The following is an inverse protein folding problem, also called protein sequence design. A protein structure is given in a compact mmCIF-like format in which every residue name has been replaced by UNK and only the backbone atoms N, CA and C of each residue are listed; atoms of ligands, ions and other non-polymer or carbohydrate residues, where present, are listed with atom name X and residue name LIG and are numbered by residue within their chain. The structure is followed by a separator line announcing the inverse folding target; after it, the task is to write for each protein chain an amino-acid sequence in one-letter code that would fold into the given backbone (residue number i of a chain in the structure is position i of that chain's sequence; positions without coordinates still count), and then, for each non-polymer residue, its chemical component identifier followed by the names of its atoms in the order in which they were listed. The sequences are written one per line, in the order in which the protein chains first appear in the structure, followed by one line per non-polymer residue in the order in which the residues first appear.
data_IF_301656760692
#
_entry.id   IF_301656760692
#
_cell.length_a   1.000
_cell.length_b   1.000
_cell.length_c   1.000
_cell.angle_alpha   90.00
_cell.angle_beta   90.00
_cell.angle_gamma   90.00
#
_symmetry.space_group_name_H-M   'P 1'
#
loop_
_entity.id
_entity.type
_entity.pdbx_description
1 polymer ?
#
# COMPACT_ATOMS: atom_id res chain seq x y z
N UNK A 1 26.43 -6.38 8.09
CA UNK A 1 26.06 -6.89 6.87
C UNK A 1 24.32 -7.26 7.37
N UNK A 2 23.73 -6.01 7.33
CA UNK A 2 22.10 -6.10 7.77
C UNK A 2 22.01 -6.95 6.38
N UNK A 3 21.65 -8.18 5.87
CA UNK A 3 20.83 -8.51 5.12
C UNK A 3 19.62 -8.29 6.04
N UNK A 4 18.73 -7.46 5.25
CA UNK A 4 17.04 -7.29 5.43
C UNK A 4 16.45 -8.68 5.17
N UNK A 5 16.07 -9.28 6.38
CA UNK A 5 15.12 -10.21 6.54
C UNK A 5 13.90 -10.33 5.49
N UNK A 6 14.48 -9.57 4.23
CA UNK A 6 13.07 -9.57 3.62
C UNK A 6 12.89 -10.61 2.81
N UNK A 7 14.21 -11.16 2.15
CA UNK A 7 13.96 -12.51 1.73
C UNK A 7 13.22 -13.61 2.16
N UNK A 8 13.52 -13.66 3.87
CA UNK A 8 13.03 -14.53 4.38
C UNK A 8 11.62 -14.42 5.02
N UNK A 9 10.78 -13.43 4.61
CA UNK A 9 9.58 -13.54 4.83
C UNK A 9 8.36 -14.44 4.37
N UNK A 10 7.85 -14.73 4.49
CA UNK A 10 6.27 -15.94 3.64
C UNK A 10 6.18 -14.40 2.66
N UNK A 11 5.72 -14.69 1.69
CA UNK A 11 4.89 -14.14 0.70
C UNK A 11 3.87 -13.16 1.12
N UNK A 12 3.35 -13.73 1.93
CA UNK A 12 1.88 -13.63 2.84
C UNK A 12 2.47 -11.88 3.82
N UNK A 13 3.55 -12.24 4.58
CA UNK A 13 4.25 -11.56 5.53
C UNK A 13 4.53 -10.21 4.86
N UNK A 14 5.48 -10.39 3.54
CA UNK A 14 5.66 -9.34 2.86
C UNK A 14 4.43 -8.77 2.35
N UNK A 15 3.68 -9.35 1.93
CA UNK A 15 2.18 -8.52 1.46
C UNK A 15 1.52 -7.73 2.79
N UNK A 16 1.83 -8.35 3.93
CA UNK A 16 1.26 -7.43 5.08
C UNK A 16 1.67 -6.35 5.31
N UNK A 17 2.97 -6.65 5.51
CA UNK A 17 4.00 -5.57 5.32
C UNK A 17 3.98 -4.72 4.65
N UNK A 18 3.64 -4.98 3.01
CA UNK A 18 3.25 -3.63 2.40
C UNK A 18 1.94 -3.05 2.22
N UNK A 19 0.92 -3.59 2.56
CA UNK A 19 -0.36 -3.25 3.20
C UNK A 19 -0.22 -2.29 3.97
N UNK A 20 -0.01 -2.34 5.77
CA UNK A 20 0.30 -1.77 6.59
C UNK A 20 1.38 -0.37 5.54
N UNK A 21 2.39 -0.41 4.84
CA UNK A 21 2.96 0.74 4.53
C UNK A 21 2.59 1.73 3.57
N UNK A 22 1.02 1.18 2.67
CA UNK A 22 0.68 1.95 2.13
C UNK A 22 -0.53 2.67 2.90
N UNK A 23 -0.85 1.50 3.76
CA UNK A 23 -1.87 2.02 4.60
C UNK A 23 -1.77 3.45 5.43
N UNK A 24 -0.87 3.43 6.00
CA UNK A 24 0.37 4.33 6.48
C UNK A 24 0.94 6.03 6.05
N UNK A 25 0.63 5.63 4.38
CA UNK A 25 1.26 6.27 3.30
C UNK A 25 -0.26 7.01 2.54
N UNK A 26 -1.15 6.72 2.73
CA UNK A 26 -2.35 6.69 2.02
C UNK A 26 -2.41 8.48 1.21
N UNK A 27 -2.26 9.28 2.20
CA UNK A 27 -2.45 10.44 2.04
C UNK A 27 -1.52 11.03 1.17
N UNK A 28 -0.13 10.47 1.45
CA UNK A 28 1.14 10.82 0.51
C UNK A 28 1.49 9.76 -0.20
N UNK A 29 0.68 9.11 -1.28
CA UNK A 29 0.93 8.19 -2.38
C UNK A 29 1.52 9.24 -3.86
N UNK A 30 0.57 10.30 -4.15
CA UNK A 30 1.15 11.40 -4.60
C UNK A 30 2.51 11.90 -4.55
N UNK A 31 3.00 11.87 -3.29
CA UNK A 31 4.40 12.18 -2.84
C UNK A 31 5.38 11.10 -3.48
N UNK A 32 5.22 9.73 -3.21
CA UNK A 32 5.77 8.47 -3.48
C UNK A 32 5.94 8.55 -4.88
N UNK A 33 4.43 8.84 -5.91
CA UNK A 33 4.67 8.84 -7.24
C UNK A 33 5.86 10.05 -7.71
N UNK A 34 5.98 11.24 -7.00
CA UNK A 34 6.37 12.40 -7.65
C UNK A 34 8.11 12.14 -7.11
N UNK A 35 8.01 11.34 -5.78
CA UNK A 35 9.66 10.77 -5.64
C UNK A 35 9.89 10.00 -6.99
N UNK A 36 9.40 9.12 -6.82
CA UNK A 36 9.67 8.42 -8.09
C UNK A 36 9.57 8.71 -9.81
N UNK A 37 9.51 9.88 -9.76
CA UNK A 37 9.23 10.41 -11.02
C UNK A 37 10.84 11.34 -11.10
N UNK A 38 11.03 11.95 -10.00
CA UNK A 38 12.17 12.34 -10.14
C UNK A 38 13.38 11.48 -9.80
N UNK A 39 13.64 10.17 -9.32
CA UNK A 39 14.54 8.83 -9.34
C UNK A 39 14.64 8.80 -10.61
N UNK A 40 13.51 8.24 -11.58
CA UNK A 40 13.49 8.37 -12.81
C UNK A 40 14.43 9.60 -13.55
N UNK A 41 14.18 10.32 -13.27
CA UNK A 41 14.33 11.20 -14.29
C UNK A 41 16.37 11.84 -13.50
N UNK A 42 16.61 11.38 -12.32
CA UNK A 42 17.85 11.14 -12.07
C UNK A 42 19.05 10.08 -12.57
N UNK A 43 18.28 9.11 -12.60
CA UNK A 43 19.07 8.16 -13.34
C UNK A 43 19.08 7.55 -14.61
N UNK A 44 18.37 8.93 -15.19
CA UNK A 44 18.46 9.10 -16.37
C UNK A 44 20.01 9.51 -17.37
N UNK A 45 20.47 9.06 -18.44
CA UNK A 45 21.77 9.19 -18.44
C UNK A 45 22.09 10.73 -18.50
N UNK A 46 23.22 11.82 -17.79
CA UNK A 46 23.64 13.01 -18.09
C UNK A 46 22.91 13.50 -19.51
N UNK A 47 23.66 12.79 -20.41
CA UNK A 47 23.51 13.32 -21.57
C UNK A 47 22.27 13.00 -22.45
N UNK A 48 21.53 12.79 -21.81
CA UNK A 48 19.97 12.45 -22.19
C UNK A 48 19.21 13.34 -21.36
N UNK A 49 19.38 13.81 -20.14
CA UNK A 49 19.37 14.48 -19.27
C UNK A 49 19.43 16.30 -19.37
N UNK A 50 20.84 15.81 -19.93
CA UNK A 50 21.40 17.19 -20.67
C UNK A 50 20.55 17.42 -22.18
N UNK A 51 20.28 16.67 -22.90
CA UNK A 51 19.35 16.75 -24.00
C UNK A 51 18.09 17.36 -23.76
N UNK A 52 17.21 16.86 -22.76
CA UNK A 52 16.12 16.96 -22.27
C UNK A 52 15.68 18.38 -21.96
N UNK A 53 17.03 19.09 -21.22
CA UNK A 53 17.10 20.52 -20.81
C UNK A 53 17.15 21.08 -22.07
N UNK A 54 17.98 20.55 -23.08
CA UNK A 54 18.43 21.50 -24.27
C UNK A 54 17.38 21.46 -25.53
N UNK A 55 16.50 20.38 -25.45
CA UNK A 55 15.21 20.05 -26.27
C UNK A 55 13.38 20.82 -25.62
N UNK A 56 13.86 21.52 -25.18
CA UNK A 56 12.57 22.40 -25.17
C UNK A 56 11.55 23.03 -26.32
N UNK A 57 11.59 22.16 -27.47
CA UNK A 57 11.78 22.44 -28.88
C UNK A 57 10.68 20.73 -29.20
N UNK A 58 11.05 20.48 -28.65
CA UNK A 58 10.51 18.80 -29.29
C UNK A 58 9.78 17.85 -28.41
N UNK A 59 8.28 18.43 -28.86
CA UNK A 59 6.94 18.03 -27.88
C UNK A 59 7.18 16.61 -28.01
N UNK A 60 7.24 15.84 -28.93
CA UNK A 60 7.60 13.93 -28.80
C UNK A 60 8.58 13.99 -27.99
N UNK A 61 9.49 14.15 -27.61
CA UNK A 61 10.58 13.58 -26.77
C UNK A 61 9.77 13.98 -25.27
N UNK A 62 9.10 14.97 -24.64
CA UNK A 62 8.48 15.50 -23.46
C UNK A 62 7.36 14.16 -23.44
N UNK A 63 6.47 13.77 -24.98
CA UNK A 63 5.63 13.07 -24.23
C UNK A 63 6.26 12.02 -23.76
N UNK A 64 7.19 11.50 -24.27
CA UNK A 64 7.81 9.95 -24.47
C UNK A 64 8.59 10.04 -23.00
N UNK A 65 8.72 10.51 -22.44
CA UNK A 65 9.26 10.78 -21.16
C UNK A 65 8.22 10.58 -20.55
N UNK A 66 6.80 11.42 -20.29
CA UNK A 66 5.40 11.46 -19.98
C UNK A 66 4.70 9.54 -19.90
N UNK A 67 4.84 9.48 -20.91
CA UNK A 67 4.46 7.91 -21.46
C UNK A 67 5.33 7.04 -20.63
N UNK A 68 6.94 7.42 -20.63
CA UNK A 68 7.73 6.41 -19.58
C UNK A 68 6.98 6.80 -18.41
N UNK A 69 6.89 7.48 -17.40
CA UNK A 69 6.56 7.70 -16.29
C UNK A 69 5.34 6.77 -15.77
N UNK A 70 4.34 6.57 -17.17
CA UNK A 70 2.93 6.00 -17.19
C UNK A 70 2.85 4.54 -17.32
N UNK A 71 4.34 4.03 -17.42
CA UNK A 71 4.94 2.79 -17.95
C UNK A 71 5.84 2.14 -17.01
N UNK A 72 6.03 2.94 -15.98
CA UNK A 72 7.08 2.46 -15.24
C UNK A 72 6.10 1.80 -13.60
N UNK A 73 6.67 0.45 -13.58
CA UNK A 73 6.15 -0.88 -12.60
C UNK A 73 5.60 -0.08 -11.07
N UNK A 74 6.81 0.94 -10.63
CA UNK A 74 5.95 1.84 -9.20
C UNK A 74 5.38 2.96 -9.44
N UNK A 75 5.08 3.41 -10.49
CA UNK A 75 4.45 4.49 -10.75
C UNK A 75 2.70 3.22 -10.91
N UNK A 76 2.81 2.78 -11.44
CA UNK A 76 1.67 2.18 -11.87
C UNK A 76 1.14 1.08 -10.71
N UNK A 77 2.08 1.13 -10.04
CA UNK A 77 1.49 0.10 -8.36
C UNK A 77 1.32 0.95 -7.66
N UNK A 78 1.72 2.13 -7.22
CA UNK A 78 1.43 3.43 -6.46
C UNK A 78 -0.64 4.01 -6.83
N UNK A 79 -0.64 4.01 -8.45
CA UNK A 79 -1.78 4.25 -8.57
C UNK A 79 -2.69 3.15 -8.14
N UNK A 80 -2.26 2.23 -8.77
CA UNK A 80 -3.48 0.59 -8.83
C UNK A 80 -3.74 0.71 -6.65
N UNK A 81 -2.71 0.87 -5.97
CA UNK A 81 -2.74 1.54 -4.69
C UNK A 81 -3.80 1.96 -4.11
N UNK A 82 -3.85 3.44 -4.62
CA UNK A 82 -4.04 4.20 -4.62
C UNK A 82 -6.14 4.29 -4.95
N UNK A 83 -6.38 3.73 -6.19
CA UNK A 83 -7.47 3.32 -6.45
C UNK A 83 -7.85 2.13 -5.47
N UNK A 84 -7.55 1.14 -4.98
CA UNK A 84 -7.54 0.40 -4.29
C UNK A 84 -8.09 0.57 -2.98
N UNK A 85 -7.44 1.80 -2.13
CA UNK A 85 -7.96 1.82 -0.89
C UNK A 85 -8.63 2.68 -0.90
N UNK A 86 -9.03 4.05 -1.88
CA UNK A 86 -10.08 4.48 -1.93
C UNK A 86 -11.31 3.62 -2.16
N UNK A 87 -11.17 2.64 -2.90
CA UNK A 87 -12.73 1.83 -3.01
C UNK A 87 -12.92 1.07 -1.32
N UNK A 88 -11.60 0.84 -1.28
CA UNK A 88 -12.26 -0.10 0.04
C UNK A 88 -12.42 0.39 1.70
N UNK A 89 -12.14 2.07 1.47
CA UNK A 89 -12.60 2.82 2.41
C UNK A 89 -13.76 3.71 1.97
N UNK A 90 -14.22 3.71 1.35
CA UNK A 90 -15.58 3.48 0.60
C UNK A 90 -16.76 2.84 0.84
N UNK A 91 -15.88 1.28 1.07
CA UNK A 91 -16.92 0.17 1.32
C UNK A 91 -17.26 0.40 3.05
N UNK A 92 -15.25 0.39 3.63
CA UNK A 92 -16.06 0.62 5.36
C UNK A 92 -16.33 2.07 5.57
N UNK A 93 -16.65 2.71 5.09
CA UNK A 93 -17.69 4.17 5.60
C UNK A 93 -18.66 3.83 5.39
N UNK A 94 -19.47 3.14 4.45
CA UNK A 94 -20.68 2.48 4.85
C UNK A 94 -21.04 1.72 5.81
N UNK A 95 -20.06 1.49 6.57
CA UNK A 95 -20.36 0.95 8.02
C UNK A 95 -19.92 1.29 8.92
N UNK A 96 -20.30 2.56 9.19
CA UNK A 96 -19.57 3.56 10.32
C UNK A 96 -19.75 2.95 11.14
N UNK A 97 -20.23 2.04 11.66
CA UNK A 97 -20.12 0.98 13.62
C UNK A 97 -19.61 0.38 13.10
N UNK A 98 -18.61 0.02 12.09
CA UNK A 98 -17.87 -1.14 12.40
C UNK A 98 -16.14 -0.79 13.12
N UNK A 99 -15.62 -1.65 13.87
CA UNK A 99 -15.00 -1.61 14.61
C UNK A 99 -13.43 -1.58 13.42
N UNK A 100 -14.15 -2.05 12.37
CA UNK A 100 -12.54 -2.02 11.61
C UNK A 100 -12.48 -0.88 10.89
N UNK A 101 -13.49 0.08 10.42
CA UNK A 101 -13.34 1.34 10.01
C UNK A 101 -12.46 2.40 10.98
N UNK A 102 -13.03 2.29 12.67
CA UNK A 102 -12.67 3.26 13.36
C UNK A 102 -11.23 2.81 13.83
N UNK A 103 -10.37 1.38 13.84
CA UNK A 103 -9.27 1.13 14.19
C UNK A 103 -8.54 1.87 12.74
N UNK A 104 -8.95 1.43 12.08
CA UNK A 104 -8.25 2.42 10.51
C UNK A 104 -7.88 3.24 10.98
N UNK A 105 -8.63 3.99 10.80
CA UNK A 105 -8.70 5.52 11.60
C UNK A 105 -7.68 5.98 12.44
N UNK A 106 -7.75 5.30 13.88
CA UNK A 106 -6.79 5.35 14.64
C UNK A 106 -5.43 5.10 14.52
N UNK A 107 -5.63 3.41 14.06
CA UNK A 107 -3.96 3.29 13.95
C UNK A 107 -3.24 3.99 12.57
N UNK A 108 -3.88 3.97 11.54
CA UNK A 108 -3.13 4.67 9.96
C UNK A 108 -3.25 5.70 10.09
N UNK A 109 -4.43 6.40 10.23
CA UNK A 109 -4.39 7.57 9.98
C UNK A 109 -4.29 8.98 10.78
N UNK A 110 -4.33 8.21 12.68
CA UNK A 110 -3.98 9.54 13.45
C UNK A 110 -2.51 8.51 14.17
N UNK A 111 -1.56 7.76 13.61
CA UNK A 111 -1.23 6.99 14.28
C UNK A 111 -0.88 6.62 15.74
N UNK A 112 -2.11 6.55 16.00
CA UNK A 112 -1.93 6.55 17.93
C UNK A 112 -1.40 4.82 18.00
N UNK A 113 -0.86 5.17 19.18
CA UNK A 113 -0.23 3.30 20.05
C UNK A 113 -1.46 2.61 20.20
N UNK A 114 -1.11 1.42 20.36
CA UNK A 114 -2.12 0.54 20.54
C UNK A 114 -3.14 0.64 22.17
N UNK A 115 -2.24 1.27 22.91
CA UNK A 115 -2.92 1.73 24.18
C UNK A 115 -3.85 2.86 24.44
N UNK A 116 -3.23 3.53 23.59
CA UNK A 116 -4.29 4.76 23.35
C UNK A 116 -5.88 4.18 22.87
N UNK A 117 -5.44 3.57 21.17
CA UNK A 117 -6.53 2.92 20.40
C UNK A 117 -7.50 2.00 21.38
N UNK A 118 -6.90 1.36 22.66
CA UNK A 118 -7.57 0.06 23.33
C UNK A 118 -8.39 1.07 23.98
N UNK A 119 -8.22 1.93 24.24
CA UNK A 119 -8.95 2.44 25.70
C UNK A 119 -9.97 3.81 24.95
N UNK A 120 -9.72 4.40 23.39
CA UNK A 120 -10.88 4.86 22.68
C UNK A 120 -11.95 4.10 21.90
N UNK A 121 -11.46 2.50 21.77
CA UNK A 121 -12.20 1.47 21.11
C UNK A 121 -13.02 0.90 22.21
N UNK A 122 -12.79 1.11 23.62
CA UNK A 122 -13.22 -0.23 24.53
C UNK A 122 -13.10 -0.80 24.97
N UNK A 123 -11.77 -1.84 24.25
CA UNK A 123 -11.59 -2.98 24.37
C UNK A 123 -10.59 -3.03 24.82
N UNK A 124 -9.94 -4.36 25.15
CA UNK A 124 -8.24 -4.81 25.75
C UNK A 124 -7.70 -4.53 24.68
N UNK A 125 -5.94 -4.57 25.37
CA UNK A 125 -5.11 -4.74 24.03
C UNK A 125 -4.72 -6.05 23.53
N UNK A 126 -5.74 -6.81 23.80
CA UNK A 126 -5.58 -8.69 23.37
C UNK A 126 -6.60 -8.41 22.43
N UNK A 127 -7.94 -7.78 22.70
CA UNK A 127 -8.78 -7.81 21.28
C UNK A 127 -8.39 -6.87 20.55
N UNK A 128 -7.75 -6.01 20.91
CA UNK A 128 -7.20 -4.67 19.80
C UNK A 128 -6.19 -5.74 18.68
N UNK A 129 -5.32 -6.31 19.21
CA UNK A 129 -4.30 -7.45 18.52
C UNK A 129 -5.54 -8.69 17.72
N UNK A 130 -6.03 -8.83 17.98
CA UNK A 130 -6.95 -9.71 17.40
C UNK A 130 -7.94 -9.01 16.09
N UNK A 131 -8.18 -7.74 16.76
CA UNK A 131 -8.88 -6.96 15.44
C UNK A 131 -7.92 -6.63 14.33
N UNK A 132 -6.92 -6.16 14.95
CA UNK A 132 -5.60 -5.77 14.14
C UNK A 132 -5.84 -6.54 13.09
N UNK A 133 -4.76 -7.99 13.47
CA UNK A 133 -4.77 -9.52 12.47
C UNK A 133 -6.03 -9.71 11.61
N UNK A 134 -7.06 -9.40 12.31
CA UNK A 134 -8.49 -9.65 11.29
C UNK A 134 -8.55 -8.67 10.16
N UNK A 135 -8.16 -7.09 10.21
CA UNK A 135 -8.30 -6.15 9.84
C UNK A 135 -7.13 -6.28 8.34
N UNK A 136 -6.02 -6.82 9.03
CA UNK A 136 -5.01 -6.96 8.00
C UNK A 136 -5.46 -8.29 6.97
N UNK A 137 -5.96 -9.62 7.45
CA UNK A 137 -6.36 -10.47 6.71
C UNK A 137 -7.12 -10.15 5.25
N UNK A 138 -8.56 -9.06 6.11
CA UNK A 138 -9.76 -8.93 5.27
C UNK A 138 -8.86 -7.60 4.22
N UNK A 139 -8.03 -6.82 4.50
CA UNK A 139 -7.21 -5.97 3.62
C UNK A 139 -6.74 -7.15 2.43
N UNK A 140 -5.93 -7.61 2.69
CA UNK A 140 -5.35 -8.96 2.52
C UNK A 140 -5.72 -9.60 0.87
N UNK A 141 -7.31 -10.04 1.75
CA UNK A 141 -8.25 -11.02 0.82
C UNK A 141 -8.72 -10.26 -0.36
N UNK A 142 -9.34 -8.96 0.05
CA UNK A 142 -9.27 -7.94 -1.03
C UNK A 142 -8.37 -7.79 -2.07
N UNK A 143 -7.31 -7.32 -1.36
CA UNK A 143 -6.19 -6.62 -2.80
C UNK A 143 -6.08 -8.08 -3.22
N UNK A 144 -6.06 -9.44 -3.03
CA UNK A 144 -5.69 -10.51 -3.84
C UNK A 144 -6.83 -10.44 -4.94
N UNK A 145 -8.24 -10.06 -4.25
CA UNK A 145 -9.32 -9.89 -5.50
C UNK A 145 -9.05 -8.72 -6.98
N UNK A 146 -8.21 -7.63 -5.88
CA UNK A 146 -7.83 -6.70 -6.91
C UNK A 146 -6.67 -6.64 -7.74
N UNK A 147 -5.93 -8.21 -7.52
CA UNK A 147 -4.73 -8.96 -8.42
C UNK A 147 -3.86 -7.91 -7.89
N UNK A 148 -3.84 -7.14 -6.41
CA UNK A 148 -2.65 -6.47 -5.96
C UNK A 148 -1.51 -7.38 -5.74
N UNK A 149 -1.70 -8.62 -5.25
CA UNK A 149 -0.94 -9.67 -4.85
C UNK A 149 -1.33 -10.77 -6.41
N UNK A 150 -0.36 -11.63 -6.84
CA UNK A 150 0.12 -12.61 -7.33
C UNK A 150 -1.20 -13.82 -6.15
N UNK A 151 -1.89 -14.57 -6.53
CA UNK A 151 -2.73 -16.06 -6.31
C UNK A 151 -1.70 -16.99 -5.38
N UNK A 152 -1.36 -16.34 -4.34
CA UNK A 152 -1.39 -17.41 -3.28
C UNK A 152 -2.36 -18.04 -2.32
N UNK A 153 -3.57 -17.47 -2.84
CA UNK A 153 -5.23 -17.97 -2.01
C UNK A 153 -5.16 -19.12 -1.33
N UNK A 154 -4.89 -20.22 -1.29
CA UNK A 154 -4.99 -21.40 -0.90
C UNK A 154 -4.30 -21.60 0.42
N UNK A 155 -3.20 -20.91 0.64
CA UNK A 155 -2.56 -21.14 1.80
C UNK A 155 -3.19 -19.70 2.87
N UNK A 156 -4.27 -18.88 2.55
CA UNK A 156 -4.84 -17.77 3.06
C UNK A 156 -6.59 -18.64 3.65
N UNK A 157 -6.78 -18.82 2.83
CA UNK A 157 -8.09 -19.96 3.12
C UNK A 157 -8.09 -20.95 4.02
N UNK A 158 -6.80 -21.79 3.83
CA UNK A 158 -6.85 -22.65 4.72
C UNK A 158 -6.18 -22.39 6.32
N UNK A 159 -5.91 -21.21 6.72
CA UNK A 159 -5.68 -20.34 7.91
C UNK A 159 -7.56 -20.42 8.16
N UNK A 160 -7.84 -19.53 7.36
CA UNK A 160 -9.05 -19.12 7.60
C UNK A 160 -10.12 -20.17 7.97
N UNK A 161 -10.04 -21.07 7.68
CA UNK A 161 -10.74 -22.18 7.92
C UNK A 161 -10.37 -23.50 8.68
N UNK A 162 -9.20 -23.42 9.06
CA UNK A 162 -8.99 -23.43 10.33
C UNK A 162 -8.94 -22.45 11.86
N UNK A 163 -9.13 -21.19 11.53
CA UNK A 163 -9.73 -20.26 12.57
C UNK A 163 -11.59 -20.17 12.97
N UNK A 164 -11.98 -21.33 12.10
CA UNK A 164 -13.76 -21.41 11.93
C UNK A 164 -13.99 -22.35 12.00
N UNK A 165 -13.04 -23.33 12.59
CA UNK A 165 -13.53 -25.06 13.10
C UNK A 165 -13.32 -25.05 14.35
#
# INVERSE_FOLDING_TARGET
MITTNYELLSPRNRAIKEIKYMLYNYYKIDELIDKRKEELIDNMNLSTAAWLRGINQDSNTFEDVIAGFDDDWKIRRYRHWQDFLRNLFSILEKFESSKYFVFLQLKYFNDLPFEEISKKMNVTEDELKIIANYFNCIVYKYAIKDKLFKEEVQNCVAVWSNFNS
#
